data_IF_989268903300
#
_entry.id   IF_989268903300
#
_cell.length_a   1.000
_cell.length_b   1.000
_cell.length_c   1.000
_cell.angle_alpha   90.00
_cell.angle_beta   90.00
_cell.angle_gamma   90.00
#
_symmetry.space_group_name_H-M   'P 1'
#
loop_
_entity.id
_entity.type
_entity.pdbx_description
1 polymer ?
#
# COMPACT_ATOMS: atom_id res chain seq x y z
N UNK A 1 3.48 -8.72 -27.72
CA UNK A 1 3.16 -9.97 -26.76
C UNK A 1 1.55 -9.19 -26.34
N UNK A 2 0.80 -10.11 -25.96
CA UNK A 2 -0.38 -9.74 -25.85
C UNK A 2 -0.62 -9.25 -24.40
N UNK A 3 -1.18 -7.75 -23.82
CA UNK A 3 -1.06 -7.26 -22.98
C UNK A 3 -1.71 -8.16 -21.93
N UNK A 4 -1.21 -8.81 -20.80
CA UNK A 4 -1.29 -9.59 -19.18
C UNK A 4 -2.47 -8.71 -18.99
N UNK A 5 -3.62 -8.44 -19.13
CA UNK A 5 -4.60 -7.72 -18.39
C UNK A 5 -4.74 -8.35 -17.40
N UNK A 6 -4.44 -7.42 -16.34
CA UNK A 6 -4.44 -7.39 -14.59
C UNK A 6 -5.69 -7.27 -14.25
N UNK A 7 -6.70 -8.37 -14.48
CA UNK A 7 -8.13 -8.72 -14.04
C UNK A 7 -8.90 -7.80 -12.79
N UNK A 8 -8.23 -8.59 -11.59
CA UNK A 8 -8.46 -7.74 -10.65
C UNK A 8 -7.93 -6.15 -10.26
N UNK A 9 -7.48 -5.42 -11.01
CA UNK A 9 -6.90 -4.16 -10.96
C UNK A 9 -8.25 -3.64 -12.10
N UNK A 10 -8.54 -4.24 -12.17
CA UNK A 10 -9.93 -3.59 -14.01
C UNK A 10 -11.15 -3.80 -12.64
N UNK A 11 -11.28 -4.80 -12.42
CA UNK A 11 -12.21 -4.78 -11.86
C UNK A 11 -12.92 -3.79 -10.80
N UNK A 12 -11.49 -4.08 -10.09
CA UNK A 12 -11.47 -2.63 -9.15
C UNK A 12 -11.48 -1.48 -9.56
N UNK A 13 -11.24 -0.97 -10.60
CA UNK A 13 -11.21 0.38 -11.25
C UNK A 13 -13.11 0.39 -11.69
N UNK A 14 -13.27 -0.57 -12.34
CA UNK A 14 -14.87 -0.50 -11.90
C UNK A 14 -15.88 -0.46 -11.23
N UNK A 15 -15.82 -0.81 -10.12
CA UNK A 15 -16.21 -0.81 -9.22
C UNK A 15 -16.12 0.72 -8.32
N UNK A 16 -14.72 1.37 -8.89
CA UNK A 16 -14.47 2.52 -8.24
C UNK A 16 -15.77 3.49 -9.26
N UNK A 17 -15.47 3.17 -10.36
CA UNK A 17 -16.76 4.39 -11.42
C UNK A 17 -18.01 4.13 -10.90
N UNK A 18 -18.05 2.58 -11.00
CA UNK A 18 -19.58 2.93 -10.04
C UNK A 18 -20.04 3.47 -8.55
N UNK A 19 -19.45 3.07 -7.87
CA UNK A 19 -19.00 4.24 -6.31
C UNK A 19 -19.09 5.28 -6.20
N UNK A 20 -18.54 6.01 -7.42
CA UNK A 20 -18.81 7.83 -7.46
C UNK A 20 -20.21 8.12 -8.25
N UNK A 21 -20.93 7.58 -8.59
CA UNK A 21 -22.48 7.73 -8.88
C UNK A 21 -23.15 7.53 -8.07
N UNK A 22 -23.07 6.59 -6.91
CA UNK A 22 -23.50 5.98 -5.53
C UNK A 22 -23.48 6.88 -4.54
N UNK A 23 -22.69 7.03 -3.85
CA UNK A 23 -22.27 7.66 -2.61
C UNK A 23 -20.73 7.94 -2.02
N UNK A 24 -20.33 9.13 -1.78
CA UNK A 24 -19.10 9.23 -1.36
C UNK A 24 -18.81 8.47 -0.48
N UNK A 25 -19.59 7.86 0.80
CA UNK A 25 -19.62 6.87 1.72
C UNK A 25 -18.90 5.76 0.33
N UNK A 26 -19.61 5.27 0.09
CA UNK A 26 -19.44 3.95 -0.72
C UNK A 26 -18.21 3.83 -1.71
N UNK A 27 -17.85 5.43 -2.00
CA UNK A 27 -16.42 5.30 -2.63
C UNK A 27 -15.24 5.53 -2.23
N UNK A 28 -15.72 5.71 -1.35
CA UNK A 28 -14.18 5.98 0.13
C UNK A 28 -13.85 4.68 0.55
N UNK A 29 -14.84 3.98 0.96
CA UNK A 29 -14.78 2.79 1.40
C UNK A 29 -14.47 1.27 0.10
N UNK A 30 -14.56 1.82 -1.21
CA UNK A 30 -13.81 1.11 -2.48
C UNK A 30 -12.37 1.82 -2.51
N UNK A 31 -12.22 3.24 -2.20
CA UNK A 31 -11.11 3.51 -2.40
C UNK A 31 -9.84 2.62 -1.27
N UNK A 32 -10.29 2.63 -0.17
CA UNK A 32 -9.58 1.33 0.92
C UNK A 32 -9.06 0.62 0.21
N UNK A 33 -10.24 -0.46 -0.20
CA UNK A 33 -10.69 -1.43 -0.79
C UNK A 33 -9.36 -1.38 -1.90
N UNK A 34 -9.03 -0.46 -2.78
CA UNK A 34 -8.27 -0.20 -3.95
C UNK A 34 -6.78 -0.18 -3.37
N UNK A 35 -6.66 0.69 -1.81
CA UNK A 35 -5.61 0.79 -1.86
C UNK A 35 -5.18 -0.55 -0.95
N UNK A 36 -5.46 -1.35 -0.63
CA UNK A 36 -5.35 -2.71 -0.12
C UNK A 36 -5.02 -3.22 -0.98
N UNK A 37 -5.72 -3.38 -2.49
CA UNK A 37 -5.44 -4.50 -3.42
C UNK A 37 -4.07 -3.91 -3.88
N UNK A 38 -3.55 -2.82 -4.19
CA UNK A 38 -2.66 -1.62 -4.69
C UNK A 38 -1.48 -2.11 -3.78
N UNK A 39 -1.45 -2.21 -2.55
CA UNK A 39 -0.47 -2.72 -1.66
C UNK A 39 -0.15 -4.05 -1.86
N UNK A 40 -0.79 -5.04 -1.96
CA UNK A 40 -0.45 -6.47 -2.25
C UNK A 40 0.02 -6.85 -3.03
N UNK A 41 -0.48 -5.91 -4.65
CA UNK A 41 0.10 -6.39 -5.47
C UNK A 41 1.56 -5.26 -5.72
N UNK A 42 1.73 -4.59 -5.30
CA UNK A 42 3.20 -4.04 -5.41
C UNK A 42 4.50 -4.68 -4.66
N UNK A 43 3.71 -5.37 -3.48
CA UNK A 43 4.87 -6.53 -2.51
C UNK A 43 5.10 -7.60 -3.26
N UNK A 44 3.69 -8.22 -3.57
CA UNK A 44 4.27 -9.07 -4.47
C UNK A 44 4.91 -9.23 -5.60
N UNK A 45 5.23 -7.94 -5.98
CA UNK A 45 5.55 -7.91 -7.40
C UNK A 45 7.30 -7.85 -7.13
N UNK A 46 7.59 -6.80 -5.86
CA UNK A 46 8.78 -6.94 -5.85
C UNK A 46 9.11 -8.40 -4.87
N UNK A 47 8.37 -8.75 -4.10
CA UNK A 47 8.88 -10.47 -3.80
C UNK A 47 9.03 -11.17 -4.69
N UNK A 48 8.51 -11.14 -5.70
CA UNK A 48 8.77 -11.80 -7.14
C UNK A 48 9.91 -12.01 -7.96
N UNK A 49 10.21 -10.58 -7.65
CA UNK A 49 11.74 -9.77 -8.10
C UNK A 49 13.09 -10.37 -7.10
N UNK A 50 12.44 -11.74 -6.28
CA UNK A 50 13.58 -11.90 -5.09
C UNK A 50 14.25 -13.06 -5.74
N UNK A 51 15.74 -12.71 -5.74
CA UNK A 51 16.05 -14.37 -6.33
C UNK A 51 15.83 -15.84 -5.17
N UNK A 52 16.30 -16.54 -5.56
CA UNK A 52 16.11 -17.75 -5.00
C UNK A 52 17.30 -18.12 -4.45
N UNK A 53 17.69 -17.70 -3.51
CA UNK A 53 18.56 -18.25 -1.88
C UNK A 53 18.95 -19.82 -1.01
N UNK A 54 20.14 -19.86 -0.33
CA UNK A 54 20.34 -20.92 0.21
C UNK A 54 19.23 -20.60 1.82
N UNK A 55 19.22 -19.40 1.75
CA UNK A 55 18.30 -18.72 3.21
C UNK A 55 16.86 -19.15 2.63
N UNK A 56 16.10 -19.34 1.69
CA UNK A 56 14.85 -19.64 1.58
C UNK A 56 14.66 -17.75 1.47
N UNK A 57 14.81 -16.94 1.12
CA UNK A 57 14.57 -15.26 1.89
C UNK A 57 12.54 -15.19 0.99
N UNK A 58 12.62 -15.47 -0.28
CA UNK A 58 11.55 -15.36 -1.23
C UNK A 58 10.76 -15.94 -0.12
N UNK A 59 10.49 -17.71 -0.19
CA UNK A 59 9.88 -18.51 0.47
C UNK A 59 9.45 -18.22 1.72
N UNK A 60 10.67 -17.53 2.54
CA UNK A 60 10.11 -17.24 3.82
C UNK A 60 8.52 -15.93 4.57
N UNK A 61 8.98 -15.04 3.01
CA UNK A 61 8.46 -13.97 2.72
C UNK A 61 6.92 -13.87 2.77
N UNK A 62 6.88 -14.79 1.40
CA UNK A 62 5.63 -15.41 0.62
C UNK A 62 4.96 -16.34 1.91
N UNK A 63 5.15 -17.58 2.91
CA UNK A 63 4.85 -18.03 3.67
C UNK A 63 4.06 -17.13 5.24
N UNK A 64 5.02 -15.80 5.36
CA UNK A 64 4.53 -15.15 6.28
C UNK A 64 3.41 -13.99 5.73
N UNK A 65 3.37 -13.86 4.40
CA UNK A 65 2.64 -12.83 3.67
C UNK A 65 1.08 -13.42 3.40
N UNK A 66 1.25 -14.61 3.17
CA UNK A 66 -0.10 -15.55 3.40
C UNK A 66 -0.59 -16.05 4.21
N UNK A 67 0.28 -15.49 5.69
CA UNK A 67 -0.80 -16.56 6.83
C UNK A 67 -0.98 -14.87 7.26
N UNK A 68 -0.47 -13.26 7.24
CA UNK A 68 -1.11 -12.76 7.53
C UNK A 68 -2.13 -11.47 7.58
N UNK A 69 -2.88 -11.44 8.36
CA UNK A 69 -4.20 -10.77 8.37
C UNK A 69 -4.19 -8.89 8.20
N UNK A 70 -3.20 -8.95 8.99
CA UNK A 70 -2.71 -6.97 8.94
C UNK A 70 -1.98 -6.14 7.46
N UNK A 71 -2.79 -5.49 7.44
CA UNK A 71 -2.36 -4.89 5.44
C UNK A 71 -1.25 -3.89 6.75
N UNK A 72 -1.31 -3.43 7.70
CA UNK A 72 0.18 -3.16 8.40
C UNK A 72 1.59 -3.95 7.87
N UNK A 73 1.31 -5.11 8.15
CA UNK A 73 2.35 -5.96 7.65
C UNK A 73 2.97 -5.98 6.64
N UNK A 74 1.71 -6.15 5.37
CA UNK A 74 2.51 -5.41 4.58
C UNK A 74 3.20 -4.33 3.84
N UNK A 75 2.81 -3.53 4.82
CA UNK A 75 3.46 -2.15 4.63
C UNK A 75 5.04 -2.13 4.94
N UNK A 76 5.35 -2.56 6.22
CA UNK A 76 6.71 -2.72 7.00
C UNK A 76 7.38 -3.94 6.05
N UNK A 77 6.98 -5.27 5.47
CA UNK A 77 7.52 -5.86 4.13
C UNK A 77 7.81 -4.96 2.90
N UNK A 78 6.64 -3.75 2.62
CA UNK A 78 7.65 -3.25 1.19
C UNK A 78 8.45 -2.00 1.77
N UNK A 79 8.63 -1.81 3.18
CA UNK A 79 9.59 -0.74 3.21
C UNK A 79 11.02 -1.76 3.62
N UNK A 80 11.07 -3.02 4.13
CA UNK A 80 12.13 -3.41 3.89
C UNK A 80 12.48 -4.02 2.94
N UNK A 81 11.87 -4.09 1.42
CA UNK A 81 12.32 -4.16 0.35
C UNK A 81 12.67 -3.28 -0.50
N UNK A 82 12.35 -2.24 0.09
CA UNK A 82 12.80 -0.64 -0.52
C UNK A 82 13.83 -0.03 0.12
N UNK A 83 14.21 -0.23 1.62
CA UNK A 83 15.24 0.78 2.15
C UNK A 83 16.03 -0.34 3.12
N UNK A 84 15.73 -1.40 3.37
CA UNK A 84 15.77 -2.63 4.08
C UNK A 84 16.99 -3.57 3.66
N UNK A 85 17.64 -4.72 4.33
CA UNK A 85 18.27 -5.37 3.95
C UNK A 85 18.06 -6.30 2.61
N UNK A 86 16.51 -6.56 1.98
CA UNK A 86 16.35 -7.31 1.29
C UNK A 86 16.33 -6.41 -0.15
N UNK A 87 16.79 -5.52 -0.12
CA UNK A 87 16.77 -4.46 -1.35
C UNK A 87 17.92 -5.24 -2.17
N UNK A 88 19.31 -6.29 -1.43
CA UNK A 88 20.56 -6.61 -2.79
C UNK A 88 19.76 -7.89 -2.76
N UNK A 89 18.37 -8.40 -2.47
CA UNK A 89 18.32 -9.93 -2.49
C UNK A 89 17.12 -9.52 -4.02
N UNK A 90 16.66 -8.35 -4.41
CA UNK A 90 15.86 -8.33 -5.46
C UNK A 90 17.22 -8.26 -6.91
N UNK A 91 16.41 -9.20 -8.01
CA UNK A 91 17.23 -9.00 -9.12
C UNK A 91 17.21 -7.46 -9.60
N UNK A 92 18.03 -7.37 -10.55
CA UNK A 92 18.50 -6.03 -11.37
C UNK A 92 17.16 -5.59 -12.44
N UNK A 93 16.21 -6.30 -13.00
CA UNK A 93 15.10 -5.85 -13.60
C UNK A 93 13.95 -5.07 -12.10
N UNK A 94 13.75 -5.48 -11.31
CA UNK A 94 13.32 -4.24 -10.55
C UNK A 94 13.36 -3.07 -10.00
N UNK A 95 14.73 -2.88 -10.42
CA UNK A 95 15.69 -1.58 -9.85
C UNK A 95 14.74 0.01 -10.75
N UNK A 96 14.18 -0.42 -11.75
CA UNK A 96 13.00 0.83 -12.14
C UNK A 96 11.97 1.23 -11.29
N UNK A 97 11.63 0.44 -10.77
CA UNK A 97 9.86 0.59 -10.12
C UNK A 97 11.04 1.17 -8.62
N UNK A 98 11.99 0.00 -8.03
CA UNK A 98 12.64 0.64 -6.49
C UNK A 98 13.08 1.92 -6.86
N UNK A 99 13.61 2.35 -8.07
CA UNK A 99 13.86 3.39 -8.24
C UNK A 99 12.52 4.45 -8.11
N UNK A 100 11.98 4.53 -8.58
CA UNK A 100 10.53 4.93 -8.26
C UNK A 100 9.97 5.27 -6.82
N UNK A 101 9.84 3.90 -6.52
CA UNK A 101 9.43 4.14 -5.18
C UNK A 101 10.49 5.01 -4.04
N UNK A 102 11.73 4.75 -4.48
CA UNK A 102 12.36 5.34 -3.54
C UNK A 102 12.85 6.71 -3.73
N UNK A 103 12.41 7.46 -5.02
CA UNK A 103 12.55 8.50 -5.37
C UNK A 103 12.19 9.87 -4.23
N UNK A 104 13.11 10.52 -3.79
CA UNK A 104 12.70 11.53 -3.08
C UNK A 104 12.21 12.54 -3.53
N UNK A 105 11.34 13.03 -3.78
CA UNK A 105 10.78 14.31 -4.05
C UNK A 105 10.15 15.47 -3.53
N UNK A 106 10.41 16.68 -3.17
CA UNK A 106 10.36 18.20 -2.41
C UNK A 106 8.46 17.87 -2.53
N UNK A 107 7.95 18.23 -1.41
CA UNK A 107 6.36 18.10 -1.23
C UNK A 107 5.13 18.73 -1.79
N UNK A 108 5.92 20.20 -2.48
CA UNK A 108 5.56 20.54 -3.65
C UNK A 108 5.49 20.55 -4.82
N UNK A 109 6.56 19.15 -5.37
CA UNK A 109 6.94 18.48 -6.79
C UNK A 109 5.52 18.12 -7.00
N UNK A 110 5.20 17.92 -8.11
CA UNK A 110 4.40 17.96 -9.26
C UNK A 110 4.55 16.05 -9.53
N UNK A 111 5.51 14.95 -9.18
CA UNK A 111 5.35 13.49 -9.10
C UNK A 111 4.53 13.34 -8.30
N UNK A 112 4.01 12.22 -8.58
CA UNK A 112 3.32 11.21 -8.43
C UNK A 112 3.62 10.75 -7.05
N UNK A 113 4.41 10.48 -6.89
CA UNK A 113 4.62 10.58 -5.47
C UNK A 113 4.35 10.97 -3.87
N UNK A 114 5.12 12.29 -4.39
CA UNK A 114 4.77 13.32 -3.51
C UNK A 114 3.11 13.80 -3.71
N UNK A 115 2.70 13.60 -4.49
CA UNK A 115 0.88 14.20 -4.57
C UNK A 115 0.18 12.70 -3.53
N UNK A 116 0.66 11.43 -4.23
CA UNK A 116 -0.26 10.58 -3.66
C UNK A 116 0.27 10.45 -1.77
N UNK A 117 1.14 10.42 -1.65
CA UNK A 117 1.65 10.96 -0.11
C UNK A 117 1.00 11.69 0.74
N UNK A 118 1.27 13.27 -0.13
CA UNK A 118 0.66 14.57 0.52
C UNK A 118 -1.31 14.00 0.94
N UNK A 119 -1.96 13.35 -0.28
CA UNK A 119 -3.26 13.47 -0.21
C UNK A 119 -3.22 12.26 1.02
N UNK A 120 -2.76 11.27 0.95
CA UNK A 120 -2.72 10.79 1.72
C UNK A 120 -3.06 10.83 3.38
N UNK A 121 -1.71 12.08 3.23
CA UNK A 121 -1.67 12.69 4.80
C UNK A 121 -2.86 13.84 5.00
N UNK A 122 -3.35 14.21 3.98
CA UNK A 122 -4.48 15.02 4.07
C UNK A 122 -6.00 14.31 4.33
N UNK A 123 -5.98 13.18 3.49
CA UNK A 123 -7.21 12.37 4.29
C UNK A 123 -7.13 12.29 5.37
N UNK A 124 -5.75 11.67 6.18
CA UNK A 124 -5.79 11.57 7.36
C UNK A 124 -6.01 12.47 8.56
N UNK A 125 -5.84 13.68 8.25
CA UNK A 125 -5.78 14.93 9.34
C UNK A 125 -7.29 14.94 8.99
N UNK A 126 -8.16 15.21 7.68
CA UNK A 126 -9.59 15.25 7.89
C UNK A 126 -10.24 14.12 8.54
N UNK A 127 -9.96 13.28 8.71
CA UNK A 127 -9.87 12.08 9.52
C UNK A 127 -9.80 11.76 11.10
N UNK A 128 -9.45 12.65 11.87
CA UNK A 128 -8.53 12.94 12.77
C UNK A 128 -7.52 11.28 13.24
N UNK A 129 -7.28 11.03 11.86
CA UNK A 129 -6.30 9.62 11.87
C UNK A 129 -5.01 10.44 12.62
N UNK A 130 -4.41 9.90 13.64
CA UNK A 130 -3.10 10.29 13.68
C UNK A 130 -1.92 10.00 12.67
N UNK A 131 -1.36 10.38 12.28
CA UNK A 131 0.10 10.15 11.62
C UNK A 131 1.18 10.64 11.73
N UNK A 132 2.53 10.34 11.46
CA UNK A 132 3.76 10.52 11.31
C UNK A 132 3.59 11.85 10.34
N UNK A 133 4.64 12.88 11.23
CA UNK A 133 4.68 13.95 10.14
C UNK A 133 5.54 13.98 9.29
N UNK A 134 5.25 14.78 8.09
CA UNK A 134 5.77 13.86 6.86
C UNK A 134 7.05 14.81 6.45
N UNK A 135 8.22 14.21 6.21
CA UNK A 135 9.44 14.79 5.88
C UNK A 135 9.25 15.95 4.62
N UNK A 136 10.84 16.33 4.16
CA UNK A 136 10.81 17.45 3.61
C UNK A 136 10.35 16.68 2.26
N UNK A 137 11.03 15.88 1.93
CA UNK A 137 11.25 15.18 0.99
C UNK A 137 10.39 13.25 1.09
N UNK A 138 9.21 13.29 0.17
CA UNK A 138 8.48 11.94 0.16
C UNK A 138 8.86 11.41 -0.94
N UNK A 139 8.74 10.10 -0.01
CA UNK A 139 8.99 8.70 -1.26
C UNK A 139 7.85 7.94 -1.43
N UNK A 140 7.68 7.17 -2.24
CA UNK A 140 6.39 6.65 -2.64
C UNK A 140 6.39 5.59 -2.28
N UNK A 141 7.28 4.92 -1.45
CA UNK A 141 6.81 3.76 -0.08
C UNK A 141 6.19 4.15 1.02
N UNK A 142 6.59 5.68 1.12
CA UNK A 142 5.80 6.13 2.64
C UNK A 142 4.38 5.94 2.75
N UNK A 143 3.74 5.89 1.48
CA UNK A 143 2.40 6.08 1.22
C UNK A 143 1.57 4.84 1.26
N UNK A 144 2.28 3.47 0.95
CA UNK A 144 1.92 2.09 1.61
C UNK A 144 2.29 2.30 3.41
N UNK A 145 3.33 2.47 3.67
CA UNK A 145 4.11 2.90 5.10
C UNK A 145 2.91 3.30 5.54
N UNK A 146 2.21 3.86 5.40
CA UNK A 146 1.02 5.42 5.96
C UNK A 146 -0.41 4.78 5.50
N UNK A 147 -0.77 4.15 4.83
CA UNK A 147 -2.08 3.77 4.14
C UNK A 147 -3.13 2.96 5.39
N UNK A 148 -1.98 2.46 5.85
CA UNK A 148 -2.97 1.04 7.25
C UNK A 148 -3.38 1.77 8.25
N UNK A 149 -2.74 2.58 8.52
CA UNK A 149 -3.29 3.78 9.83
C UNK A 149 -4.58 4.44 9.31
N UNK A 150 -5.01 4.99 7.98
CA UNK A 150 -6.01 5.63 7.56
C UNK A 150 -6.91 4.18 7.57
N UNK A 151 -6.59 3.05 7.11
CA UNK A 151 -7.59 1.71 7.08
C UNK A 151 -8.14 1.74 7.86
N UNK A 152 -6.97 1.08 8.95
CA UNK A 152 -7.76 0.46 10.43
C UNK A 152 -8.55 1.72 10.74
N UNK A 153 -8.29 2.81 10.73
CA UNK A 153 -8.97 3.76 11.83
C UNK A 153 -10.29 3.68 11.64
N UNK A 154 -10.85 3.50 10.13
CA UNK A 154 -11.52 3.83 9.25
C UNK A 154 -12.95 2.22 9.27
N UNK A 155 -12.00 1.56 8.97
CA UNK A 155 -12.85 0.01 8.95
C UNK A 155 -13.73 -0.52 10.61
N UNK A 156 -12.72 0.44 11.72
CA UNK A 156 -13.44 -0.07 13.19
C UNK A 156 -14.29 0.75 13.28
N UNK A 157 -15.15 1.72 12.76
CA UNK A 157 -16.27 2.46 13.21
C UNK A 157 -17.57 1.73 12.18
N UNK A 158 -17.74 0.88 11.41
CA UNK A 158 -18.92 -0.14 11.20
C UNK A 158 -19.16 -1.26 12.19
N UNK A 159 -18.77 -1.70 13.22
CA UNK A 159 -18.83 -2.71 14.42
C UNK A 159 -19.36 -2.02 15.83
N UNK A 160 -20.61 -2.00 15.21
CA UNK A 160 -20.88 -1.82 16.92
C UNK A 160 -20.41 -2.74 17.99
N UNK A 161 -19.45 -2.17 18.98
CA UNK A 161 -18.97 -2.59 20.03
C UNK A 161 -20.28 -3.69 20.56
N UNK A 162 -19.79 -5.17 20.89
CA UNK A 162 -21.26 -6.16 21.51
C UNK A 162 -20.87 -5.05 22.85
N UNK A 163 -22.69 -4.88 23.44
CA UNK A 163 -22.40 -4.44 24.77
C UNK A 163 -21.70 -5.47 25.78
N UNK A 164 -20.77 -5.03 26.58
CA UNK A 164 -20.69 -5.79 27.27
C UNK A 164 -21.71 -6.74 28.30
N UNK A 165 -21.52 -7.83 28.78
CA UNK A 165 -23.00 -8.95 28.91
C UNK A 165 -22.29 -8.34 30.44
N UNK A 166 -23.57 -8.28 31.16
CA UNK A 166 -23.36 -8.09 32.90
C UNK A 166 -24.20 -9.24 33.10
#
# INVERSE_FOLDING_TARGET
>A
MPSASLRPLEDMQRRLDGARHDSDVALFYDLLGYGELLTKLVVLALVAAIEDDDRQQRYRLEYHLVRTHSIGTWGAVLHDLVTGRLRSALREEAGAELAELTAGHQRASTAWQAKAVDALSRAATEMDVGMPVLPERLHGWMWFANFPALRNRTRGHGTPRPAPCQ
#
